data_IF_657623449580
#
_entry.id   IF_657623449580
#
_cell.length_a   1.000
_cell.length_b   1.000
_cell.length_c   1.000
_cell.angle_alpha   90.00
_cell.angle_beta   90.00
_cell.angle_gamma   90.00
#
_symmetry.space_group_name_H-M   'P 1'
#
loop_
_entity.id
_entity.type
_entity.pdbx_description
1 polymer ?
#
# COMPACT_ATOMS: atom_id res chain seq x y z
N UNK A 1 -3.99 -10.80 -14.19
CA UNK A 1 -4.51 -9.16 -14.03
C UNK A 1 -6.17 -8.66 -14.80
N UNK A 2 -6.49 -8.21 -13.87
CA UNK A 2 -7.89 -7.44 -14.10
C UNK A 2 -7.29 -5.61 -14.31
N UNK A 3 -7.99 -5.03 -15.08
CA UNK A 3 -8.23 -3.26 -14.95
C UNK A 3 -9.21 -3.33 -14.72
N UNK A 4 -9.00 -2.54 -13.80
CA UNK A 4 -10.41 -1.94 -12.85
C UNK A 4 -10.89 -0.41 -12.41
N UNK A 5 -11.77 0.11 -13.48
CA UNK A 5 -11.96 1.69 -12.91
C UNK A 5 -12.15 1.68 -11.52
N UNK A 6 -11.24 2.78 -10.54
CA UNK A 6 -10.80 2.91 -9.30
C UNK A 6 -12.60 2.96 -8.55
N UNK A 7 -13.31 3.55 -9.69
CA UNK A 7 -15.33 3.67 -8.83
C UNK A 7 -15.58 2.55 -8.90
N UNK A 8 -15.39 1.62 -9.26
CA UNK A 8 -16.20 0.47 -9.32
C UNK A 8 -14.72 -0.89 -8.63
N UNK A 9 -13.65 -0.52 -8.20
CA UNK A 9 -13.37 -1.13 -7.26
C UNK A 9 -13.68 -1.54 -6.41
N UNK A 10 -13.82 -3.03 -5.96
CA UNK A 10 -14.28 -3.74 -4.55
C UNK A 10 -13.67 -4.40 -4.08
N UNK A 11 -12.99 -3.92 -3.21
CA UNK A 11 -12.17 -4.49 -2.00
C UNK A 11 -12.00 -5.84 -1.34
N UNK A 12 -13.55 -6.01 -1.19
CA UNK A 12 -13.76 -7.24 -0.76
C UNK A 12 -13.98 -8.81 -1.68
N UNK A 13 -13.31 -8.38 -2.76
CA UNK A 13 -13.15 -9.64 -4.34
C UNK A 13 -11.61 -10.00 -3.54
N UNK A 14 -10.71 -9.20 -3.38
CA UNK A 14 -9.25 -9.30 -3.11
C UNK A 14 -9.52 -9.69 -1.42
N UNK A 15 -9.73 -8.85 -0.73
CA UNK A 15 -8.91 -8.92 0.58
C UNK A 15 -9.96 -9.67 1.82
N UNK A 16 -9.80 -10.02 2.43
CA UNK A 16 -10.64 -10.53 3.61
C UNK A 16 -10.24 -10.63 5.09
N UNK A 17 -11.29 -10.26 6.05
CA UNK A 17 -11.14 -10.37 7.64
C UNK A 17 -9.95 -11.31 7.47
N UNK A 18 -8.65 -10.63 8.51
CA UNK A 18 -7.20 -11.05 9.01
C UNK A 18 -6.74 -11.14 8.36
N UNK A 19 -6.51 -10.57 7.25
CA UNK A 19 -5.67 -9.72 5.98
C UNK A 19 -4.59 -9.00 6.69
N UNK A 20 -3.12 -8.90 6.26
CA UNK A 20 -2.41 -7.87 6.59
C UNK A 20 -1.86 -7.27 4.89
N UNK A 21 -2.43 -5.84 5.75
CA UNK A 21 -1.99 -5.19 4.08
C UNK A 21 -1.13 -4.26 4.07
N UNK A 22 0.05 -4.28 3.29
CA UNK A 22 0.73 -3.48 3.23
C UNK A 22 0.98 -2.77 2.07
N UNK A 23 0.86 -1.04 2.37
CA UNK A 23 0.64 -0.02 1.79
C UNK A 23 2.39 0.45 1.14
N UNK A 24 2.23 1.38 0.00
CA UNK A 24 3.61 1.86 -0.52
C UNK A 24 3.46 3.68 0.18
N UNK A 25 4.29 3.80 0.83
CA UNK A 25 4.78 4.69 1.39
C UNK A 25 5.15 6.04 0.82
N UNK A 26 4.81 7.15 1.37
CA UNK A 26 5.50 9.06 0.95
C UNK A 26 4.98 8.43 0.00
N UNK A 27 5.75 9.43 -1.18
CA UNK A 27 5.59 9.72 -2.34
C UNK A 27 4.89 8.89 -3.34
N UNK A 28 4.97 7.05 -2.89
CA UNK A 28 4.53 6.23 -3.28
C UNK A 28 3.37 5.91 -2.66
N UNK A 29 2.74 6.47 -2.09
CA UNK A 29 1.27 6.03 -1.42
C UNK A 29 0.36 5.81 -2.19
N UNK A 30 -0.12 4.97 -2.57
CA UNK A 30 -1.70 5.22 -3.32
C UNK A 30 -3.09 5.19 -2.50
N UNK A 31 -2.89 6.24 -2.59
CA UNK A 31 -4.29 6.95 -1.76
C UNK A 31 -5.76 6.75 -2.69
N UNK A 32 -5.94 5.97 -3.87
CA UNK A 32 -7.13 5.92 -4.22
C UNK A 32 -7.64 4.63 -3.08
N UNK A 33 -6.29 3.46 -3.79
CA UNK A 33 -6.60 2.73 -2.93
C UNK A 33 -6.87 2.35 -0.99
N UNK A 34 -6.44 2.99 -0.78
CA UNK A 34 -6.05 3.08 0.85
C UNK A 34 -7.69 4.15 1.29
N UNK A 35 -7.97 4.73 0.50
CA UNK A 35 -9.22 5.55 0.91
C UNK A 35 -10.14 4.25 0.08
N UNK A 36 -10.16 3.82 -0.60
CA UNK A 36 -11.37 2.13 -1.02
C UNK A 36 -10.86 1.41 0.26
N UNK A 37 -10.14 1.26 0.95
CA UNK A 37 -9.97 0.24 1.87
C UNK A 37 -10.74 1.33 3.07
N UNK A 38 -10.42 2.40 3.15
CA UNK A 38 -11.41 2.64 4.52
C UNK A 38 -12.72 3.04 4.19
N UNK A 39 -12.98 2.95 2.83
CA UNK A 39 -14.58 3.62 2.39
C UNK A 39 -15.13 2.02 2.83
N UNK A 40 -14.53 0.74 2.32
CA UNK A 40 -14.96 -0.61 2.28
C UNK A 40 -14.65 -1.60 3.71
N UNK A 41 -14.11 -1.11 4.37
CA UNK A 41 -13.48 -1.39 5.98
C UNK A 41 -14.42 -2.43 6.38
N UNK A 42 -16.31 -1.46 6.57
CA UNK A 42 -16.94 -2.86 7.33
C UNK A 42 -17.26 -3.69 6.63
N UNK A 43 -17.80 -3.54 5.26
CA UNK A 43 -17.53 -4.90 4.35
C UNK A 43 -16.78 -5.85 4.65
N UNK A 44 -15.25 -5.60 4.30
CA UNK A 44 -14.37 -6.40 4.33
C UNK A 44 -14.02 -7.57 5.68
N UNK A 45 -14.55 -6.29 6.53
CA UNK A 45 -14.00 -7.22 8.02
C UNK A 45 -12.73 -6.19 8.73
N UNK A 46 -12.28 -7.42 9.95
CA UNK A 46 -11.30 -6.69 10.79
C UNK A 46 -9.98 -6.61 9.55
N UNK A 47 -8.91 -5.99 9.96
CA UNK A 47 -8.04 -5.93 9.04
C UNK A 47 -6.77 -5.69 9.41
N UNK A 48 -5.36 -5.53 8.91
CA UNK A 48 -4.20 -5.13 9.49
C UNK A 48 -3.87 -4.21 8.75
N UNK A 49 -3.18 -3.14 8.92
CA UNK A 49 -2.54 -1.89 7.71
C UNK A 49 -1.32 -1.64 8.13
N UNK A 50 -0.17 -2.08 7.51
CA UNK A 50 1.13 -1.59 7.72
C UNK A 50 1.56 -0.83 7.04
N UNK A 51 1.68 0.61 7.88
CA UNK A 51 1.91 1.85 7.41
C UNK A 51 3.30 2.27 7.62
N UNK A 52 4.09 3.02 6.55
CA UNK A 52 5.60 3.48 6.54
C UNK A 52 5.27 4.74 7.04
N UNK A 53 5.69 5.96 5.93
CA UNK A 53 5.74 7.35 6.23
C UNK A 53 4.42 7.52 5.41
N UNK A 54 3.23 8.38 6.20
CA UNK A 54 2.35 8.85 5.64
C UNK A 54 1.92 10.04 5.08
N UNK A 55 1.80 10.71 3.66
CA UNK A 55 1.13 11.81 3.79
C UNK A 55 0.01 12.33 3.58
N UNK A 56 -0.57 11.23 2.85
CA UNK A 56 -2.07 11.58 3.51
C UNK A 56 -2.30 11.11 4.20
N UNK A 57 -4.28 12.18 4.23
CA UNK A 57 -5.41 12.03 5.76
C UNK A 57 -5.60 10.98 5.58
N UNK A 58 -5.50 10.31 4.65
CA UNK A 58 -6.43 8.87 4.77
C UNK A 58 -7.25 8.27 6.18
N UNK A 59 -5.91 8.10 6.52
CA UNK A 59 -6.19 7.07 8.08
C UNK A 59 -6.10 8.23 8.90
N UNK A 60 -7.57 7.61 9.70
CA UNK A 60 -7.55 8.39 11.01
C UNK A 60 -7.55 7.44 12.38
N UNK A 61 -8.11 7.79 13.50
CA UNK A 61 -8.18 7.18 15.23
C UNK A 61 -9.85 6.58 14.93
N UNK A 62 -10.45 7.00 14.11
CA UNK A 62 -12.19 6.46 14.16
C UNK A 62 -12.28 4.90 12.94
N UNK A 63 -10.95 5.11 12.13
CA UNK A 63 -10.99 3.46 11.38
C UNK A 63 -10.59 2.55 12.00
N UNK A 64 -10.19 2.80 12.83
CA UNK A 64 -9.67 1.54 14.30
C UNK A 64 -11.02 0.75 14.36
N UNK A 65 -12.23 1.05 14.42
CA UNK A 65 -13.33 0.06 14.40
C UNK A 65 -13.26 -0.80 13.72
N UNK A 66 -12.63 -1.13 12.47
CA UNK A 66 -12.21 -2.34 11.62
C UNK A 66 -10.75 -2.51 11.25
N UNK A 67 -9.88 -1.31 11.42
CA UNK A 67 -8.27 -1.54 11.06
C UNK A 67 -8.11 -1.18 11.87
N UNK A 68 -6.55 -2.17 11.97
CA UNK A 68 -5.17 -2.52 13.42
C UNK A 68 -4.25 -2.04 12.58
N UNK A 69 -3.91 -0.53 12.75
CA UNK A 69 -2.41 -0.19 11.92
C UNK A 69 -1.41 -0.45 12.91
N UNK A 70 -0.49 -1.05 12.19
CA UNK A 70 1.00 -1.47 12.60
C UNK A 70 1.90 -0.34 11.84
N UNK A 71 3.34 -0.20 12.43
CA UNK A 71 4.03 0.29 11.50
C UNK A 71 5.53 0.57 12.59
N UNK A 72 6.08 0.63 11.97
CA UNK A 72 8.06 0.92 12.33
C UNK A 72 8.00 1.99 13.28
N UNK A 73 7.38 2.95 12.69
CA UNK A 73 7.13 4.69 13.55
C UNK A 73 6.34 5.30 13.19
N UNK A 74 5.75 5.92 14.50
CA UNK A 74 4.92 7.45 13.61
C UNK A 74 5.58 8.40 13.26
N UNK A 75 5.40 8.34 11.72
CA UNK A 75 6.23 9.25 10.65
C UNK A 75 5.12 10.02 9.72
N UNK A 76 5.17 10.87 9.30
CA UNK A 76 4.41 11.96 8.97
C UNK A 76 3.01 11.85 9.54
N UNK A 77 1.77 11.69 8.62
CA UNK A 77 0.50 11.78 9.26
C UNK A 77 -0.14 10.80 9.95
N UNK A 78 1.07 9.23 10.16
CA UNK A 78 0.26 8.49 10.95
C UNK A 78 0.98 8.66 12.24
N UNK A 79 1.43 10.11 12.51
CA UNK A 79 1.81 10.52 14.17
C UNK A 79 0.41 10.61 14.81
N UNK A 80 -0.69 11.10 14.33
CA UNK A 80 -1.83 11.49 14.72
C UNK A 80 -2.82 10.05 15.31
N UNK A 81 -2.16 8.71 14.28
CA UNK A 81 -2.56 7.54 14.93
C UNK A 81 -2.16 7.06 16.38
N UNK A 82 -0.65 7.22 16.38
CA UNK A 82 0.23 7.15 17.50
C UNK A 82 -0.52 7.93 19.05
N UNK A 83 -0.48 9.63 18.03
CA UNK A 83 -0.85 10.19 19.16
C UNK A 83 -2.50 9.98 19.98
N UNK A 84 -3.23 9.17 19.45
CA UNK A 84 -4.66 8.68 19.64
C UNK A 84 -4.68 7.20 20.20
N UNK A 85 -3.06 6.79 20.13
CA UNK A 85 -3.28 5.51 20.63
C UNK A 85 -3.42 4.40 20.23
N UNK A 86 -3.87 4.60 18.76
CA UNK A 86 -4.63 3.53 18.15
C UNK A 86 -3.45 3.06 17.23
N UNK A 87 -1.97 3.14 17.00
CA UNK A 87 -0.58 2.77 16.21
C UNK A 87 -0.47 1.79 16.93
N UNK A 88 0.22 0.48 16.50
CA UNK A 88 0.97 -0.33 16.74
C UNK A 88 2.38 -0.34 16.25
N UNK A 89 3.35 -0.12 17.20
CA UNK A 89 4.78 0.19 16.93
C UNK A 89 5.71 -0.87 17.07
N UNK A 90 6.15 -1.65 16.24
CA UNK A 90 7.38 -2.41 16.14
C UNK A 90 8.41 -2.08 15.76
N UNK A 91 9.54 -1.80 16.77
CA UNK A 91 10.35 -1.11 16.70
C UNK A 91 11.57 -1.88 15.81
N UNK A 92 11.64 -1.87 14.62
CA UNK A 92 12.66 -2.22 13.62
C UNK A 92 13.33 -1.22 12.95
N UNK A 93 14.52 -1.87 12.67
CA UNK A 93 15.28 -1.07 11.77
C UNK A 93 14.90 -1.13 10.47
N UNK A 94 14.50 0.13 9.45
CA UNK A 94 13.86 0.22 8.25
C UNK A 94 14.81 -0.45 6.95
N UNK A 95 15.95 -1.02 7.01
CA UNK A 95 16.18 -2.10 6.27
C UNK A 95 15.79 -2.91 6.52
N UNK A 96 15.58 -3.80 7.42
CA UNK A 96 15.60 -5.12 8.03
C UNK A 96 13.87 -5.38 7.52
N UNK A 97 13.07 -4.26 7.07
CA UNK A 97 11.70 -4.63 6.83
C UNK A 97 11.92 -5.74 5.59
N UNK A 98 12.11 -5.74 4.40
CA UNK A 98 11.75 -6.34 3.39
C UNK A 98 12.29 -7.65 3.77
N UNK A 99 13.64 -8.19 4.50
CA UNK A 99 13.79 -9.37 4.80
C UNK A 99 12.93 -9.78 5.99
N UNK A 100 12.16 -9.17 6.77
CA UNK A 100 11.12 -9.59 7.85
C UNK A 100 9.89 -9.65 6.86
N UNK A 101 9.67 -9.14 6.15
CA UNK A 101 8.65 -9.77 5.13
C UNK A 101 8.66 -10.85 4.25
N UNK A 102 10.15 -11.28 3.63
CA UNK A 102 10.24 -12.22 2.91
C UNK A 102 10.71 -13.72 3.93
N UNK A 103 11.19 -13.43 5.07
CA UNK A 103 11.13 -14.24 6.10
C UNK A 103 9.59 -14.97 6.46
N UNK A 104 8.76 -13.98 6.35
CA UNK A 104 7.40 -14.17 7.18
C UNK A 104 7.17 -14.16 8.57
N UNK A 105 8.43 -13.01 8.92
CA UNK A 105 7.77 -12.76 10.80
C UNK A 105 7.01 -11.17 10.40
N UNK A 106 7.13 -10.39 9.61
CA UNK A 106 5.97 -9.22 9.41
C UNK A 106 5.00 -10.32 7.94
N UNK A 107 3.61 -10.39 8.89
CA UNK A 107 2.87 -11.49 7.80
C UNK A 107 2.54 -10.00 6.69
N UNK A 108 2.53 -10.78 5.58
CA UNK A 108 1.87 -9.47 4.35
C UNK A 108 0.98 -10.48 3.36
N UNK A 109 -0.27 -10.37 3.37
CA UNK A 109 -1.13 -11.27 2.35
C UNK A 109 -1.55 -10.47 1.16
N UNK A 110 -1.60 -8.87 1.48
CA UNK A 110 -1.95 -7.99 0.20
C UNK A 110 -0.71 -6.68 0.36
N UNK A 111 -0.71 -6.50 -0.74
CA UNK A 111 0.30 -5.23 -1.13
C UNK A 111 -0.55 -4.09 -2.34
N UNK A 112 -0.52 -2.90 -1.54
CA UNK A 112 -1.16 -1.99 -2.37
C UNK A 112 -0.16 -1.29 -3.08
N UNK A 113 -0.17 -1.06 -4.06
CA UNK A 113 1.56 -0.43 -4.77
C UNK A 113 0.75 0.75 -6.21
N UNK A 114 1.40 2.09 -5.79
CA UNK A 114 1.64 3.01 -6.34
C UNK A 114 2.53 2.98 -7.62
N UNK A 115 2.33 2.96 -9.11
CA UNK A 115 2.81 2.99 -10.02
C UNK A 115 2.72 4.21 -11.05
N UNK A 116 3.92 4.70 -11.87
CA UNK A 116 3.89 5.37 -12.76
C UNK A 116 3.14 4.64 -14.00
N UNK A 117 2.84 5.32 -14.83
CA UNK A 117 2.45 5.20 -16.39
C UNK A 117 3.68 4.50 -17.03
N UNK A 118 3.29 4.13 -17.93
CA UNK A 118 4.57 3.71 -19.00
C UNK A 118 5.79 4.49 -19.56
N UNK A 119 6.87 4.67 -19.05
CA UNK A 119 8.16 5.03 -19.53
C UNK A 119 8.79 4.70 -20.68
N UNK A 120 9.58 5.22 -21.07
CA UNK A 120 10.35 5.12 -22.58
C UNK A 120 10.86 3.36 -23.14
N UNK A 121 11.25 2.00 -22.06
CA UNK A 121 10.88 1.64 -22.03
C UNK A 121 10.16 0.38 -21.82
N UNK A 122 8.64 0.99 -22.14
CA UNK A 122 7.30 0.21 -22.26
C UNK A 122 7.12 -0.35 -20.51
N UNK A 123 7.64 -0.16 -19.50
CA UNK A 123 7.53 -0.70 -18.68
C UNK A 123 7.04 0.31 -17.26
N UNK A 124 6.34 0.06 -16.23
CA UNK A 124 6.14 1.37 -15.45
C UNK A 124 7.14 1.00 -14.18
N UNK A 125 7.43 2.06 -13.46
CA UNK A 125 8.24 2.42 -12.55
C UNK A 125 7.43 2.26 -10.77
N UNK A 126 8.45 2.24 -9.99
CA UNK A 126 7.84 2.56 -8.60
C UNK A 126 7.72 4.51 -8.37
N UNK A 127 7.78 4.71 -9.39
CA UNK A 127 7.90 6.43 -9.44
C UNK A 127 9.40 6.63 -8.05
N UNK A 128 9.59 8.02 -7.19
CA UNK A 128 10.85 7.98 -6.18
C UNK A 128 10.74 6.91 -5.41
N UNK A 129 9.96 6.25 -4.94
CA UNK A 129 10.05 5.25 -3.71
C UNK A 129 10.35 3.61 -4.57
N UNK A 130 10.88 2.99 -3.76
CA UNK A 130 11.33 2.11 -4.00
C UNK A 130 12.29 1.29 -3.25
N UNK A 131 11.26 0.57 -2.30
CA UNK A 131 11.81 0.05 -0.56
C UNK A 131 11.18 -1.09 -0.55
N UNK A 132 10.75 -1.47 0.99
CA UNK A 132 9.84 -2.81 0.84
C UNK A 132 8.79 -2.97 0.28
N UNK A 133 8.19 -2.40 -0.52
CA UNK A 133 7.13 -2.48 -1.23
C UNK A 133 7.70 -3.76 -2.45
N UNK A 134 8.72 -4.00 -2.79
CA UNK A 134 9.47 -4.80 -3.31
C UNK A 134 8.82 -6.24 -2.90
N UNK A 135 9.33 -6.37 -1.61
CA UNK A 135 9.54 -7.27 -0.93
C UNK A 135 7.77 -8.21 -0.49
N UNK A 136 6.79 -6.85 0.05
CA UNK A 136 5.61 -7.23 -0.18
C UNK A 136 4.97 -8.09 -2.00
N UNK A 137 5.12 -7.26 -2.19
CA UNK A 137 4.95 -7.76 -4.49
C UNK A 137 4.87 -9.27 -4.11
N UNK A 138 6.49 -9.55 -3.74
CA UNK A 138 7.14 -10.80 -4.10
C UNK A 138 6.31 -11.61 -2.77
N UNK A 139 6.04 -11.13 -1.41
CA UNK A 139 5.17 -12.39 -0.44
C UNK A 139 3.94 -12.82 -0.52
N UNK A 140 3.30 -11.27 -0.78
CA UNK A 140 1.97 -10.69 -0.93
C UNK A 140 1.17 -12.24 -2.13
N UNK A 141 -0.29 -12.77 -0.96
CA UNK A 141 -1.50 -13.34 -1.82
C UNK A 141 -2.03 -12.66 -3.13
N UNK A 142 -2.24 -11.04 -2.91
CA UNK A 142 -2.75 -10.49 -3.75
C UNK A 142 -1.72 -8.90 -3.60
N UNK A 143 -2.06 -8.91 -5.20
CA UNK A 143 -1.06 -7.50 -5.37
C UNK A 143 -2.29 -6.33 -6.30
N UNK A 144 -2.52 -5.12 -5.84
CA UNK A 144 -3.42 -3.95 -6.46
C UNK A 144 -2.31 -2.99 -6.82
N UNK A 145 -2.43 -2.16 -8.02
CA UNK A 145 -1.71 -1.28 -8.40
C UNK A 145 -2.51 -0.65 -8.17
N UNK A 146 -2.15 0.81 -8.15
CA UNK A 146 -2.87 2.10 -8.70
C UNK A 146 -1.62 2.95 -9.76
N UNK A 147 -2.10 2.82 -10.77
CA UNK A 147 -1.38 3.24 -12.24
C UNK A 147 -1.91 5.17 -11.65
N UNK A 148 -0.68 5.65 -11.20
CA UNK A 148 -1.55 7.53 -11.52
C UNK A 148 -0.22 8.22 -12.48
N UNK A 149 -1.06 9.02 -13.59
CA UNK A 149 0.06 9.80 -14.19
C UNK A 149 0.62 10.89 -13.46
N UNK A 150 0.47 11.38 -12.49
CA UNK A 150 1.03 12.29 -11.60
C UNK A 150 2.37 11.58 -11.34
N UNK A 151 2.98 10.06 -11.33
CA UNK A 151 3.62 9.72 -10.60
C UNK A 151 5.24 10.08 -11.69
N UNK A 152 6.11 10.10 -11.32
CA UNK A 152 7.81 10.17 -12.81
C UNK A 152 7.93 8.87 -12.68
N UNK A 153 8.16 8.85 -14.33
CA UNK A 153 9.21 7.50 -13.90
C UNK A 153 10.30 7.41 -13.54
N UNK A 154 11.04 6.54 -13.80
CA UNK A 154 11.67 6.92 -12.92
C UNK A 154 13.10 5.41 -13.35
N UNK A 155 13.86 5.52 -13.54
CA UNK A 155 15.04 4.35 -14.20
C UNK A 155 15.96 3.96 -12.62
N UNK A 156 15.61 2.37 -12.60
CA UNK A 156 15.51 1.43 -11.49
C UNK A 156 16.24 0.00 -11.88
N UNK A 157 16.68 -0.47 -10.70
CA UNK A 157 17.14 -1.90 -10.41
C UNK A 157 15.88 -2.70 -10.42
N UNK A 158 15.21 -2.92 -12.05
CA UNK A 158 13.83 -3.86 -11.79
C UNK A 158 13.00 -2.74 -11.84
N UNK A 159 12.01 -3.24 -12.54
CA UNK A 159 10.85 -2.50 -12.48
C UNK A 159 9.31 -3.81 -12.21
N UNK A 160 8.02 -3.28 -11.51
CA UNK A 160 7.44 -3.84 -11.28
C UNK A 160 6.52 -5.02 -12.69
N UNK A 161 6.47 -6.09 -12.33
CA UNK A 161 6.13 -7.14 -13.95
C UNK A 161 4.33 -7.72 -13.52
N UNK A 162 3.71 -6.24 -14.56
CA UNK A 162 2.03 -6.51 -13.82
C UNK A 162 1.57 -7.65 -14.15
N UNK A 163 2.08 -8.73 -14.57
CA UNK A 163 2.11 -10.38 -14.56
C UNK A 163 1.35 -10.50 -13.19
N UNK A 164 1.80 -10.01 -11.88
CA UNK A 164 2.09 -10.51 -11.04
C UNK A 164 1.32 -9.83 -9.75
N UNK A 165 0.40 -8.61 -10.47
CA UNK A 165 -0.81 -8.08 -10.31
C UNK A 165 -1.93 -8.68 -10.69
N UNK A 166 -2.83 -8.49 -9.18
CA UNK A 166 -4.46 -9.28 -9.46
C UNK A 166 -5.31 -8.34 -10.19
N UNK A 167 -5.16 -7.06 -9.89
CA UNK A 167 -6.09 -5.65 -10.05
C UNK A 167 -5.14 -4.76 -10.38
N UNK A 168 -5.45 -3.78 -11.06
CA UNK A 168 -4.71 -2.47 -11.50
C UNK A 168 -6.35 -1.77 -11.64
N UNK A 169 -5.93 -0.30 -10.75
CA UNK A 169 -6.95 0.86 -10.87
C UNK A 169 -5.58 1.68 -11.76
N UNK A 170 -5.96 2.87 -12.90
CA UNK A 170 -5.66 3.79 -13.03
C UNK A 170 -6.46 5.53 -12.50
N UNK A 171 -5.73 5.59 -12.22
CA UNK A 171 -5.76 7.09 -11.44
C UNK A 171 -5.20 8.34 -12.12
N UNK A 172 -5.98 9.93 -11.89
CA UNK A 172 -5.60 10.72 -12.40
C UNK A 172 -4.99 11.91 -11.15
N UNK A 173 -5.47 11.04 -10.05
CA UNK A 173 -5.42 12.49 -9.01
C UNK A 173 -3.87 12.62 -8.86
N UNK A 174 -4.09 14.13 -8.26
CA UNK A 174 -3.06 15.04 -7.90
C UNK A 174 -2.11 13.79 -6.62
N UNK A 175 -1.05 13.91 -6.77
CA UNK A 175 -0.15 13.24 -5.47
C UNK A 175 -0.42 14.08 -4.46
N UNK A 176 -0.43 13.87 -3.06
CA UNK A 176 0.15 14.62 -2.00
C UNK A 176 1.43 15.01 -1.62
#
# INVERSE_FOLDING_TARGET
MKYINPQNLDLTDFIKAGDCIFCGQATGEPTTLTEKLVEQRKAIGPTEVFLGLTLSDTFDAEHADFLTFNSFGPMGNSKKLSDAGVLNITPIHFGLISHYIIEGTLKCDVAFVLLSPRGPNGKHSFGVINDYIRAAIDKARIVIGEINDQVPWVYSEGYPELERFDAVSYTHLTLP
#
